data_IF_759509583398
#
_entry.id   IF_759509583398
#
_cell.length_a   1.000
_cell.length_b   1.000
_cell.length_c   1.000
_cell.angle_alpha   90.00
_cell.angle_beta   90.00
_cell.angle_gamma   90.00
#
_symmetry.space_group_name_H-M   'P 1'
#
loop_
_entity.id
_entity.type
_entity.pdbx_description
1 polymer ?
#
# COMPACT_ATOMS: atom_id res chain seq x y z
N UNK A 1 12.04 -6.15 4.90
CA UNK A 1 11.40 -7.35 5.55
C UNK A 1 9.63 -7.64 4.91
N UNK A 2 9.26 -8.48 4.86
CA UNK A 2 7.95 -8.63 3.93
C UNK A 2 6.93 -9.27 4.71
N UNK A 3 6.14 -8.25 5.47
CA UNK A 3 5.04 -8.96 6.53
C UNK A 3 3.73 -9.70 5.75
N UNK A 4 3.74 -10.56 5.73
CA UNK A 4 2.60 -11.56 5.28
C UNK A 4 1.33 -11.74 6.70
N UNK A 5 0.32 -10.27 6.63
CA UNK A 5 -0.31 -10.46 6.94
C UNK A 5 -1.45 -10.83 6.13
N UNK A 6 -2.71 -11.34 6.80
CA UNK A 6 -3.95 -11.33 6.26
C UNK A 6 -5.10 -9.80 6.12
N UNK A 7 -4.30 -9.36 4.36
CA UNK A 7 -5.28 -8.09 4.07
C UNK A 7 -6.01 -8.39 3.07
N UNK A 8 -7.33 -8.34 3.41
CA UNK A 8 -8.12 -8.17 2.35
C UNK A 8 -7.98 -6.51 1.43
N UNK A 9 -7.90 -6.81 -0.10
CA UNK A 9 -7.43 -5.54 -0.62
C UNK A 9 -9.19 -5.37 -1.37
N UNK A 10 -9.33 -4.23 -1.30
CA UNK A 10 -10.93 -3.83 -2.47
C UNK A 10 -10.46 -2.52 -3.10
N UNK A 11 -10.71 -2.47 -4.65
CA UNK A 11 -10.73 -1.51 -5.11
C UNK A 11 -10.70 -0.10 -4.51
N UNK A 12 -11.53 0.10 -3.49
CA UNK A 12 -10.87 0.99 -2.89
C UNK A 12 -10.50 1.48 -1.52
N UNK A 13 -10.27 -0.13 -0.85
CA UNK A 13 -10.08 0.04 0.59
C UNK A 13 -8.95 -0.90 1.02
N UNK A 14 -8.22 -0.88 2.15
CA UNK A 14 -7.90 -2.34 3.09
C UNK A 14 -8.40 -2.74 3.94
N UNK A 15 -8.79 -3.63 4.13
CA UNK A 15 -9.48 -4.09 5.38
C UNK A 15 -8.49 -5.27 5.98
N UNK A 16 -7.68 -4.70 7.11
CA UNK A 16 -7.17 -5.60 7.48
C UNK A 16 -7.98 -6.98 8.30
N UNK A 17 -7.49 -7.86 9.50
CA UNK A 17 -8.31 -9.07 9.70
C UNK A 17 -8.59 -8.41 11.27
N UNK A 18 -8.01 -7.87 11.64
CA UNK A 18 -8.37 -7.30 13.24
C UNK A 18 -10.35 -6.40 12.88
N UNK A 19 -10.16 -6.22 11.51
CA UNK A 19 -11.73 -5.46 11.04
C UNK A 19 -11.70 -3.51 11.10
N UNK A 20 -9.90 -3.32 11.12
CA UNK A 20 -9.87 -1.95 10.73
C UNK A 20 -10.21 -1.83 9.32
N UNK A 21 -10.14 -0.95 8.32
CA UNK A 21 -10.21 -0.26 7.48
C UNK A 21 -9.24 0.88 6.73
N UNK A 22 -8.49 0.46 5.48
CA UNK A 22 -7.85 2.05 5.28
C UNK A 22 -8.81 2.21 3.93
N UNK A 23 -9.17 2.93 3.68
CA UNK A 23 -9.91 3.68 2.41
C UNK A 23 -8.98 4.60 1.58
N UNK A 24 -8.94 4.38 0.35
CA UNK A 24 -8.28 5.17 -0.70
C UNK A 24 -9.35 6.37 -1.12
N UNK A 25 -8.61 7.50 -1.16
CA UNK A 25 -9.35 8.46 -1.77
C UNK A 25 -8.54 8.75 -3.12
N UNK A 26 -8.25 9.76 -3.71
CA UNK A 26 -7.96 10.22 -5.46
C UNK A 26 -6.57 9.50 -5.64
N UNK A 27 -6.83 9.10 -6.71
CA UNK A 27 -5.69 8.56 -7.75
C UNK A 27 -4.64 9.75 -8.23
N UNK A 28 -3.46 9.68 -7.48
CA UNK A 28 -2.84 10.81 -7.50
C UNK A 28 -1.98 10.73 -9.15
N UNK A 29 -1.95 9.30 -9.00
CA UNK A 29 -0.90 8.85 -10.21
C UNK A 29 -0.79 7.42 -10.66
N UNK A 30 -0.67 7.41 -11.93
CA UNK A 30 -1.13 6.13 -12.69
C UNK A 30 0.33 5.60 -12.94
N UNK A 31 1.32 5.73 -12.85
CA UNK A 31 2.99 5.41 -13.18
C UNK A 31 3.78 5.57 -11.51
N UNK A 32 4.57 4.17 -11.64
CA UNK A 32 5.07 4.39 -10.51
C UNK A 32 6.69 3.80 -10.87
N UNK A 33 7.91 4.59 -9.88
CA UNK A 33 9.05 3.64 -10.41
C UNK A 33 9.13 2.86 -8.76
N UNK A 34 9.36 1.37 -9.61
CA UNK A 34 10.23 0.78 -8.69
C UNK A 34 11.18 0.07 -9.35
N UNK A 35 12.37 -0.32 -8.63
CA UNK A 35 13.88 -0.93 -8.51
C UNK A 35 14.53 0.41 -9.93
N UNK A 36 14.16 1.72 -9.93
CA UNK A 36 14.33 2.39 -11.08
C UNK A 36 13.65 2.12 -12.15
N UNK A 37 12.95 1.32 -12.42
CA UNK A 37 12.27 1.26 -13.71
C UNK A 37 10.43 1.99 -13.81
N UNK A 38 10.19 2.92 -14.29
CA UNK A 38 8.65 2.96 -14.60
C UNK A 38 7.73 2.02 -14.80
N UNK A 39 6.69 1.96 -14.04
CA UNK A 39 5.73 0.38 -14.25
C UNK A 39 4.64 1.30 -14.55
N UNK A 40 3.52 0.93 -14.66
CA UNK A 40 2.43 1.10 -14.85
C UNK A 40 1.90 0.32 -13.13
N UNK A 41 1.51 1.45 -12.69
CA UNK A 41 1.13 1.36 -10.74
C UNK A 41 -0.87 2.36 -10.98
N UNK A 42 -0.81 2.05 -9.71
CA UNK A 42 -2.03 2.96 -9.33
C UNK A 42 -1.36 3.88 -7.81
N UNK A 43 -1.39 5.01 -7.70
CA UNK A 43 -1.15 5.88 -6.59
C UNK A 43 -2.40 6.42 -6.05
N UNK A 44 -2.52 5.87 -5.04
CA UNK A 44 -3.72 6.43 -3.97
C UNK A 44 -3.65 7.23 -2.80
N UNK A 45 -3.86 8.11 -2.75
CA UNK A 45 -4.07 9.04 -1.87
C UNK A 45 -5.22 8.28 -0.59
N UNK A 46 -4.52 8.43 0.88
CA UNK A 46 -5.65 7.79 1.85
C UNK A 46 -6.87 8.84 2.19
N UNK A 47 -7.87 8.55 2.49
CA UNK A 47 -9.01 9.40 2.30
C UNK A 47 -9.02 10.08 4.10
N UNK A 48 -8.39 9.38 5.07
CA UNK A 48 -8.27 9.37 6.48
C UNK A 48 -6.88 8.32 6.71
N UNK A 49 -5.78 9.77 6.77
CA UNK A 49 -4.73 9.06 6.94
C UNK A 49 -4.72 8.13 8.41
N UNK A 50 -3.87 6.39 8.96
CA UNK A 50 -3.78 6.40 9.75
C UNK A 50 -2.85 5.07 9.79
N UNK A 51 -2.87 4.81 10.72
CA UNK A 51 -1.61 3.57 10.65
C UNK A 51 -2.18 2.56 11.28
N UNK A 52 -2.94 1.48 10.76
CA UNK A 52 -4.07 0.33 11.96
C UNK A 52 -2.51 -1.05 12.39
N UNK A 53 -3.25 -1.61 13.39
CA UNK A 53 -2.93 -2.63 13.79
C UNK A 53 -2.90 -3.50 13.16
N UNK A 54 -2.26 -4.21 12.44
CA UNK A 54 -1.97 -5.94 12.21
C UNK A 54 -1.84 -6.61 13.14
N UNK A 55 -2.62 -7.95 12.83
CA UNK A 55 -2.61 -9.10 13.62
C UNK A 55 -2.19 -9.68 14.62
N UNK A 56 -0.04 -9.27 14.04
CA UNK A 56 0.89 -9.91 15.01
C UNK A 56 1.06 -8.65 15.68
N UNK A 57 0.53 -7.53 16.06
CA UNK A 57 0.94 -6.36 17.02
C UNK A 57 1.75 -5.15 16.29
N UNK A 58 1.87 -5.53 15.00
CA UNK A 58 3.07 -4.53 14.43
C UNK A 58 2.09 -3.58 13.80
N UNK A 59 2.02 -1.98 13.20
CA UNK A 59 1.45 -1.14 12.65
C UNK A 59 1.61 -1.52 11.05
N UNK A 60 0.79 -0.52 10.43
CA UNK A 60 1.06 -0.99 9.06
C UNK A 60 2.06 -0.72 8.46
N UNK A 61 2.69 0.68 8.87
CA UNK A 61 3.79 1.24 8.62
C UNK A 61 4.69 1.76 9.52
N UNK A 62 3.94 1.82 11.48
CA UNK A 62 4.90 1.89 12.65
C UNK A 62 5.46 2.73 12.71
N UNK A 63 5.51 4.12 11.84
CA UNK A 63 6.32 5.30 11.76
C UNK A 63 5.33 6.54 10.99
N UNK A 64 4.52 6.61 11.62
CA UNK A 64 3.00 7.37 10.96
C UNK A 64 1.93 6.98 10.02
N UNK A 65 0.77 8.11 10.18
CA UNK A 65 -0.04 7.55 9.33
C UNK A 65 -0.09 7.30 8.65
N UNK A 66 -0.52 6.52 7.23
CA UNK A 66 -0.40 6.21 6.22
C UNK A 66 -1.25 7.31 5.43
N UNK A 67 -0.49 7.73 4.07
CA UNK A 67 -1.19 8.88 3.51
C UNK A 67 -1.34 8.78 2.59
N UNK A 68 -0.50 7.97 1.28
CA UNK A 68 -0.61 7.14 0.45
C UNK A 68 -0.50 5.90 0.43
N UNK A 69 -0.93 4.79 -0.75
CA UNK A 69 -0.59 3.95 -0.96
C UNK A 69 -0.24 3.39 -2.46
N UNK A 70 0.57 3.11 -2.99
CA UNK A 70 1.13 2.61 -4.49
C UNK A 70 0.61 0.70 -4.94
N UNK A 71 -0.22 0.34 -5.95
CA UNK A 71 -0.43 -0.84 -6.35
C UNK A 71 0.09 -0.89 -7.72
N UNK A 72 1.03 -2.20 -7.72
CA UNK A 72 1.37 -2.85 -9.18
C UNK A 72 1.45 -3.96 -9.34
N UNK A 73 1.47 -4.50 -10.56
CA UNK A 73 1.43 -5.84 -11.08
C UNK A 73 2.80 -6.38 -11.03
N UNK A 74 3.49 -7.01 -9.94
CA UNK A 74 4.53 -7.80 -10.05
C UNK A 74 5.01 -8.63 -11.15
N UNK A 75 6.09 -8.72 -11.48
CA UNK A 75 7.00 -9.41 -12.70
C UNK A 75 6.66 -11.26 -11.82
N UNK A 76 5.64 -11.64 -10.78
CA UNK A 76 5.59 -12.90 -10.55
C UNK A 76 4.01 -13.27 -10.73
N UNK A 77 3.53 -12.63 -10.98
CA UNK A 77 1.96 -12.01 -11.50
C UNK A 77 1.12 -12.40 -9.96
N UNK A 78 1.89 -11.44 -9.20
CA UNK A 78 1.25 -11.01 -7.87
C UNK A 78 1.24 -9.54 -7.67
N UNK A 79 0.21 -9.03 -7.11
CA UNK A 79 -0.01 -7.53 -6.77
C UNK A 79 1.05 -6.99 -5.51
N UNK A 80 1.73 -5.97 -5.90
CA UNK A 80 2.84 -5.23 -4.70
C UNK A 80 1.69 -3.90 -4.65
N UNK A 81 1.37 -3.82 -3.07
CA UNK A 81 1.50 -2.53 -2.33
C UNK A 81 2.39 -2.17 -1.87
N UNK A 82 2.67 -1.24 -1.88
CA UNK A 82 3.65 -0.11 -0.88
C UNK A 82 2.75 1.27 -0.46
N UNK A 83 3.23 1.35 0.88
CA UNK A 83 2.53 2.25 1.97
C UNK A 83 3.85 3.37 2.44
N UNK A 84 2.94 4.59 2.59
CA UNK A 84 3.84 5.86 2.52
C UNK A 84 3.53 6.96 3.47
N UNK A 85 4.21 7.90 4.16
CA UNK A 85 3.96 8.92 5.32
C UNK A 85 4.37 9.72 4.33
N UNK A 86 3.61 11.00 4.45
CA UNK A 86 3.70 12.10 4.14
C UNK A 86 2.90 12.89 3.68
N UNK A 87 3.30 14.32 2.91
CA UNK A 87 2.74 15.30 2.46
C UNK A 87 2.43 15.06 0.87
N UNK A 88 3.40 14.74 0.35
CA UNK A 88 3.67 14.66 -0.93
C UNK A 88 3.39 13.47 -2.09
N UNK A 89 3.01 13.10 -2.89
CA UNK A 89 2.62 11.78 -3.48
C UNK A 89 3.88 11.26 -3.60
N UNK A 90 3.93 9.56 -3.33
CA UNK A 90 4.77 9.17 -3.79
C UNK A 90 5.63 9.02 -5.32
N UNK A 91 6.79 8.94 -5.51
CA UNK A 91 7.34 8.38 -6.85
C UNK A 91 8.30 7.07 -7.16
N UNK A 92 8.83 6.81 -6.25
CA UNK A 92 9.49 5.60 -6.24
C UNK A 92 9.12 4.76 -5.00
N UNK A 93 9.47 3.37 -4.89
CA UNK A 93 9.40 2.57 -3.42
C UNK A 93 10.46 2.98 -2.72
N UNK A 94 11.44 4.30 -2.95
CA UNK A 94 12.59 4.04 -1.92
C UNK A 94 12.16 4.56 -0.45
N UNK A 95 10.74 5.44 -0.56
CA UNK A 95 10.23 5.40 0.19
C UNK A 95 9.69 4.94 1.45
N UNK A 96 9.36 3.86 0.72
CA UNK A 96 7.58 3.11 1.28
C UNK A 96 8.61 2.80 2.97
N UNK A 97 7.48 3.02 3.74
CA UNK A 97 7.26 1.94 4.75
C UNK A 97 7.31 0.54 5.08
N UNK A 98 6.22 0.61 4.36
CA UNK A 98 5.98 -0.79 4.14
C UNK A 98 5.58 -1.43 2.81
N UNK A 99 5.82 -2.88 2.78
CA UNK A 99 5.19 -3.63 1.12
C UNK A 99 4.24 -4.95 1.61
N UNK A 100 3.54 -4.79 0.93
CA UNK A 100 2.84 -6.32 1.08
C UNK A 100 2.76 -6.78 -0.72
N UNK A 101 2.60 -8.13 -0.38
CA UNK A 101 2.34 -8.91 -2.22
C UNK A 101 1.24 -9.76 -1.71
N UNK A 102 0.29 -9.71 -2.41
CA UNK A 102 -1.48 -10.72 -2.87
C UNK A 102 -1.21 -10.95 -3.83
N UNK A 103 -2.25 -12.38 -4.33
CA UNK A 103 -2.31 -12.56 -5.27
C UNK A 103 -3.78 -11.99 -5.78
N UNK A 104 -3.61 -11.45 -6.99
CA UNK A 104 -5.13 -10.52 -7.31
C UNK A 104 -5.63 -12.37 -7.78
N UNK A 105 -6.05 -13.18 -7.52
CA UNK A 105 -6.58 -14.11 -8.27
C UNK A 105 -7.88 -14.84 -6.97
N UNK A 106 -8.70 -13.91 -6.82
CA UNK A 106 -10.39 -14.58 -6.16
C UNK A 106 -11.22 -14.15 -6.88
#
# INVERSE_FOLDING_TARGET
MSITGDIQLDDFSITFANGESLEFGELVADHFVVDGASVPASVYSVKTPSDPELENGNNLCGNGDVTFVANWESSSGLVALAVFTGEEPPQSDEDMCASYTYDSAQ
#
